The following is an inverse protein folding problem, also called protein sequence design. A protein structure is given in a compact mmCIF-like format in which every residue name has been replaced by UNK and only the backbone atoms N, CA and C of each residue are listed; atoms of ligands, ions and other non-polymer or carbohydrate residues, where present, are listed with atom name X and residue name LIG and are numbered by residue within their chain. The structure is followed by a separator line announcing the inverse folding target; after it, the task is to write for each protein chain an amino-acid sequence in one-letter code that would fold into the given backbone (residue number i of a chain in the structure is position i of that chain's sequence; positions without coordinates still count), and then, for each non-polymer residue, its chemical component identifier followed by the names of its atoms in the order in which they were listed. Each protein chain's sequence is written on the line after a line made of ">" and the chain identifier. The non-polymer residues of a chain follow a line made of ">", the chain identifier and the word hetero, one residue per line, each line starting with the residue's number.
data_IF_808974411736
#
_entry.id   IF_808974411736
#
_cell.length_a   1.000
_cell.length_b   1.000
_cell.length_c   1.000
_cell.angle_alpha   90.00
_cell.angle_beta   90.00
_cell.angle_gamma   90.00
#
_symmetry.space_group_name_H-M   'P 1'
#
loop_
_entity.id
_entity.type
_entity.pdbx_description
1 polymer ?
#
# COMPACT_ATOMS: atom_id res chain seq x y z
N UNK A 1 16.24 13.19 24.37
CA UNK A 1 15.29 12.80 23.53
C UNK A 1 14.01 12.44 24.69
N UNK A 2 13.05 12.79 24.78
CA UNK A 2 12.09 12.68 26.28
C UNK A 2 11.30 11.61 25.78
N UNK A 3 11.01 10.86 26.52
CA UNK A 3 9.96 9.48 26.74
C UNK A 3 9.17 9.75 25.81
N UNK A 4 7.96 10.91 25.78
CA UNK A 4 7.00 10.83 25.00
C UNK A 4 7.36 10.87 23.46
N UNK A 5 8.78 11.91 23.11
CA UNK A 5 8.65 11.55 21.70
C UNK A 5 9.08 10.23 21.16
N UNK A 6 9.82 9.31 22.02
CA UNK A 6 9.84 7.81 21.70
C UNK A 6 8.55 7.59 21.91
N UNK A 7 8.12 7.20 22.55
CA UNK A 7 6.59 6.38 22.47
C UNK A 7 5.81 6.83 21.21
N UNK A 8 5.90 8.15 20.81
CA UNK A 8 4.75 9.22 19.61
C UNK A 8 5.67 8.61 18.44
N UNK A 9 6.90 8.20 17.97
CA UNK A 9 7.85 7.82 16.97
C UNK A 9 7.01 6.47 17.26
N UNK A 10 7.25 5.47 18.22
CA UNK A 10 6.77 3.82 17.88
C UNK A 10 5.50 3.57 17.80
N UNK A 11 4.08 4.44 18.02
CA UNK A 11 2.71 4.79 17.95
C UNK A 11 3.12 5.06 16.06
N UNK A 12 3.52 6.10 15.96
CA UNK A 12 3.60 6.03 14.21
C UNK A 12 3.98 5.33 13.07
N UNK A 13 5.07 4.18 13.95
CA UNK A 13 5.40 3.09 13.26
C UNK A 13 4.67 2.05 12.79
N UNK A 14 3.86 1.34 14.27
CA UNK A 14 2.74 0.78 14.18
C UNK A 14 1.80 1.10 13.47
N UNK A 15 1.09 2.55 13.35
CA UNK A 15 0.39 3.10 12.29
C UNK A 15 0.62 2.81 10.71
N UNK A 16 2.06 2.80 10.70
CA UNK A 16 2.66 2.85 9.03
C UNK A 16 2.03 1.51 8.86
N UNK A 17 2.94 0.60 9.93
CA UNK A 17 2.33 -1.15 9.43
C UNK A 17 0.45 -1.15 9.24
N UNK A 18 0.04 -1.26 10.34
CA UNK A 18 -1.29 -0.66 9.85
C UNK A 18 -1.80 -0.77 8.21
N UNK A 19 -1.29 0.92 8.21
CA UNK A 19 -1.81 1.21 6.93
C UNK A 19 -1.37 0.04 5.38
N UNK A 20 0.01 0.03 5.79
CA UNK A 20 0.24 -1.05 4.54
C UNK A 20 -0.72 -2.60 4.49
N UNK A 21 -0.44 -3.08 6.20
CA UNK A 21 -1.30 -4.49 6.03
C UNK A 21 -2.99 -4.06 5.13
N UNK A 22 -3.54 -2.79 5.61
CA UNK A 22 -4.87 -2.74 4.78
C UNK A 22 -4.44 -2.48 3.20
N UNK A 23 -3.61 -1.58 2.70
CA UNK A 23 -3.09 -1.53 1.44
C UNK A 23 -2.98 -3.12 0.39
N UNK A 24 -1.94 -4.05 1.39
CA UNK A 24 -2.06 -5.16 0.98
C UNK A 24 -3.39 -6.02 1.35
N UNK A 25 -3.99 -5.96 1.89
CA UNK A 25 -5.40 -6.57 2.24
C UNK A 25 -6.34 -6.48 0.65
N UNK A 26 -6.69 -5.17 0.69
CA UNK A 26 -7.36 -4.26 -0.57
C UNK A 26 -6.95 -4.94 -2.03
N UNK A 27 -5.66 -5.04 -2.42
CA UNK A 27 -4.83 -5.83 -3.46
C UNK A 27 -5.31 -7.37 -3.15
N UNK A 28 -5.08 -8.13 -2.11
CA UNK A 28 -4.93 -9.55 -1.81
C UNK A 28 -6.92 -9.49 -2.52
N UNK A 29 -7.48 -9.09 -1.45
CA UNK A 29 -8.77 -9.11 -2.46
C UNK A 29 -9.25 -8.98 -3.68
N UNK A 30 -8.72 -8.42 -4.38
CA UNK A 30 -8.52 -8.13 -6.47
C UNK A 30 -8.13 -9.10 -7.07
N UNK A 31 -6.67 -9.63 -6.52
CA UNK A 31 -6.04 -10.72 -6.86
C UNK A 31 -6.57 -11.99 -6.56
N UNK A 32 -7.40 -12.50 -6.08
CA UNK A 32 -8.43 -13.48 -6.36
C UNK A 32 -9.19 -13.60 -7.38
N UNK A 33 -9.63 -12.19 -7.74
CA UNK A 33 -10.75 -12.36 -8.79
C UNK A 33 -10.13 -12.37 -10.08
N UNK A 34 -9.03 -12.35 -9.99
CA UNK A 34 -8.12 -12.41 -11.46
C UNK A 34 -8.10 -13.77 -12.07
N UNK A 35 -8.17 -13.88 -13.10
CA UNK A 35 -8.52 -15.19 -13.77
C UNK A 35 -7.47 -16.12 -13.66
N UNK A 36 -7.54 -17.06 -13.54
CA UNK A 36 -6.13 -18.28 -13.35
C UNK A 36 -5.35 -18.50 -14.50
N UNK A 37 -6.07 -17.81 -15.50
CA UNK A 37 -5.44 -17.92 -16.92
C UNK A 37 -4.00 -17.07 -17.11
N UNK A 38 -4.29 -15.76 -16.34
CA UNK A 38 -3.15 -14.57 -16.15
C UNK A 38 -2.32 -15.10 -14.77
N UNK A 39 -0.82 -15.15 -15.64
CA UNK A 39 -0.23 -15.32 -14.46
C UNK A 39 0.65 -14.26 -13.72
N UNK A 40 0.75 -14.35 -12.72
CA UNK A 40 1.07 -13.20 -11.58
C UNK A 40 2.74 -12.76 -12.62
N UNK A 41 3.25 -12.88 -13.10
CA UNK A 41 4.73 -12.84 -13.85
C UNK A 41 4.31 -12.32 -15.15
N UNK A 42 3.06 -12.15 -15.88
CA UNK A 42 2.38 -11.18 -16.80
C UNK A 42 2.65 -9.97 -16.13
N UNK A 43 3.27 -9.42 -17.25
CA UNK A 43 3.13 -7.70 -17.03
C UNK A 43 1.72 -7.10 -16.98
N UNK A 44 0.80 -7.92 -17.56
CA UNK A 44 -0.67 -7.18 -17.41
C UNK A 44 -1.54 -7.78 -16.33
N UNK A 45 -0.65 -8.43 -15.18
CA UNK A 45 -1.47 -8.91 -14.19
C UNK A 45 -1.93 -7.43 -13.09
N UNK A 46 -1.24 -7.01 -12.66
CA UNK A 46 -1.38 -5.77 -11.94
C UNK A 46 -2.60 -4.57 -12.87
N UNK A 47 -2.51 -5.02 -13.93
CA UNK A 47 -3.20 -3.49 -14.67
C UNK A 47 -4.73 -4.36 -14.51
N UNK A 48 -4.54 -5.86 -14.54
CA UNK A 48 -6.32 -6.74 -14.52
C UNK A 48 -6.66 -6.58 -13.42
N UNK A 49 -6.09 -6.96 -12.25
CA UNK A 49 -6.24 -6.16 -10.59
C UNK A 49 -6.68 -4.93 -10.51
N UNK A 50 -6.44 -4.34 -10.89
CA UNK A 50 -6.68 -2.44 -11.04
C UNK A 50 -8.10 -2.40 -11.66
N UNK A 51 -8.46 -3.05 -12.74
CA UNK A 51 -9.84 -3.07 -13.08
C UNK A 51 -10.78 -3.96 -12.90
N UNK A 52 -10.38 -4.40 -12.10
CA UNK A 52 -11.53 -5.69 -11.18
C UNK A 52 -11.79 -4.68 -10.11
N UNK A 53 -10.76 -3.88 -9.65
CA UNK A 53 -11.18 -3.02 -8.37
C UNK A 53 -12.35 -1.70 -8.83
N UNK A 54 -13.37 -1.47 -8.00
CA UNK A 54 -14.27 -0.79 -7.93
C UNK A 54 -14.10 0.86 -7.54
N UNK A 55 -14.42 2.29 -8.44
CA UNK A 55 -13.68 3.67 -8.07
C UNK A 55 -13.67 3.50 -6.76
N UNK A 56 -14.62 3.42 -5.73
CA UNK A 56 -14.85 3.51 -4.52
C UNK A 56 -13.55 2.49 -3.78
N UNK A 57 -13.07 1.70 -4.26
CA UNK A 57 -11.93 0.84 -3.67
C UNK A 57 -10.40 1.25 -3.96
N UNK A 58 -10.39 2.02 -5.79
CA UNK A 58 -9.01 2.82 -5.88
C UNK A 58 -9.33 3.83 -5.39
N UNK A 59 -10.29 4.63 -4.53
CA UNK A 59 -10.29 6.20 -4.02
C UNK A 59 -9.56 5.33 -2.59
N UNK A 60 -10.48 4.44 -1.98
CA UNK A 60 -10.10 4.18 -0.60
C UNK A 60 -8.07 3.25 -0.53
N UNK A 61 -7.78 3.22 -1.24
CA UNK A 61 -6.49 2.62 -1.77
C UNK A 61 -5.74 3.53 -1.78
N UNK A 62 -6.10 4.85 -2.24
CA UNK A 62 -5.33 6.25 -2.01
C UNK A 62 -5.01 6.78 -1.48
N UNK A 63 -6.07 6.96 -0.85
CA UNK A 63 -6.08 7.52 0.51
C UNK A 63 -5.51 6.92 1.60
N UNK A 64 -5.74 5.46 1.72
CA UNK A 64 -4.98 4.77 2.65
C UNK A 64 -3.08 5.01 2.20
N UNK A 65 -2.85 5.08 0.84
CA UNK A 65 -1.58 5.05 0.46
C UNK A 65 -0.96 6.35 1.03
N UNK A 66 -1.71 7.79 0.85
CA UNK A 66 -1.47 9.10 1.51
C UNK A 66 -1.01 9.17 2.99
N UNK A 67 -1.85 8.61 3.61
CA UNK A 67 -1.50 8.32 5.09
C UNK A 67 -0.03 7.51 5.49
N UNK A 68 0.44 6.78 4.30
CA UNK A 68 1.29 6.09 4.52
C UNK A 68 2.56 7.21 4.56
N UNK A 69 2.53 7.75 2.93
CA UNK A 69 3.38 9.30 2.54
C UNK A 69 3.43 9.78 4.12
N UNK A 70 2.47 10.70 4.11
CA UNK A 70 2.42 11.18 5.84
C UNK A 70 3.13 10.70 6.61
N UNK A 71 2.96 9.46 6.94
CA UNK A 71 3.62 8.76 8.48
C UNK A 71 5.38 8.74 8.28
N UNK A 72 5.22 8.81 6.24
CA UNK A 72 6.83 8.07 5.98
C UNK A 72 7.29 9.10 6.00
N UNK A 73 7.49 10.64 5.95
CA UNK A 73 8.27 11.30 6.35
C UNK A 73 8.47 12.04 7.65
N UNK A 74 7.47 11.44 8.86
CA UNK A 74 7.51 11.61 10.00
C UNK A 74 8.62 10.28 10.81
N UNK A 75 9.00 9.40 10.24
CA UNK A 75 9.21 7.94 11.19
C UNK A 75 10.91 7.61 10.25
N UNK A 76 11.88 7.93 11.20
CA UNK A 76 13.33 7.72 10.91
C UNK A 76 13.77 6.36 11.26
N UNK A 77 14.41 5.29 10.41
CA UNK A 77 15.13 4.19 10.12
C UNK A 77 13.59 3.39 10.38
N UNK A 78 12.83 3.21 9.53
CA UNK A 78 11.92 1.95 8.71
C UNK A 78 12.56 0.94 8.49
N UNK A 79 12.03 -0.55 8.49
CA UNK A 79 12.40 -1.80 7.85
C UNK A 79 12.67 -1.26 6.70
N UNK A 80 13.72 -1.64 5.86
CA UNK A 80 13.78 -2.54 4.64
C UNK A 80 12.28 -2.36 3.88
N UNK A 81 12.18 -3.95 4.07
CA UNK A 81 11.03 -4.74 3.83
C UNK A 81 9.83 -3.93 3.81
N UNK A 82 9.35 -2.87 4.58
CA UNK A 82 8.35 -1.92 4.83
C UNK A 82 8.77 -0.87 3.63
N UNK A 83 9.71 -0.16 3.93
CA UNK A 83 9.86 0.51 2.66
C UNK A 83 9.64 0.05 1.48
N UNK A 84 10.49 -1.56 0.84
CA UNK A 84 10.14 -1.98 -0.02
C UNK A 84 8.38 -1.86 -0.91
N UNK A 85 7.58 -2.81 0.09
CA UNK A 85 6.00 -3.14 0.19
C UNK A 85 5.79 -1.61 -0.03
N UNK A 86 5.75 0.02 0.66
CA UNK A 86 5.44 0.99 0.20
C UNK A 86 5.98 1.49 -0.81
N UNK A 87 7.15 0.93 -1.49
CA UNK A 87 7.07 1.29 -2.73
C UNK A 87 6.43 0.59 -3.77
N UNK A 88 6.06 -0.65 -3.56
CA UNK A 88 5.46 -1.71 -4.93
C UNK A 88 3.84 -0.72 -4.99
N UNK A 89 3.22 -0.48 -3.16
CA UNK A 89 2.04 0.05 -3.64
C UNK A 89 1.75 1.38 -3.89
N UNK A 90 3.16 1.94 -3.91
CA UNK A 90 2.72 3.37 -4.85
C UNK A 90 3.33 3.38 -6.23
N UNK A 91 3.49 1.97 -6.70
CA UNK A 91 3.64 1.42 -8.35
C UNK A 91 2.42 1.55 -8.77
N UNK A 92 1.74 0.60 -7.73
CA UNK A 92 0.36 0.04 -8.35
C UNK A 92 -0.31 1.78 -8.51
N UNK A 93 -0.36 2.29 -7.41
CA UNK A 93 -1.13 3.76 -7.73
C UNK A 93 -0.90 4.60 -9.41
N UNK A 94 0.07 4.46 -9.66
CA UNK A 94 0.15 5.01 -10.85
C UNK A 94 -0.38 4.05 -11.73
N UNK A 95 -0.60 3.07 -11.97
CA UNK A 95 -1.54 2.34 -12.56
C UNK A 95 -2.91 2.67 -12.22
N UNK A 96 -3.08 2.62 -11.23
CA UNK A 96 -4.72 3.44 -10.59
C UNK A 96 -4.72 4.29 -11.38
N UNK A 97 -3.83 5.61 -11.52
CA UNK A 97 -3.74 6.82 -11.86
C UNK A 97 -3.72 7.17 -13.68
N UNK A 98 -4.01 5.89 -13.68
CA UNK A 98 -3.35 5.36 -15.51
C UNK A 98 -4.80 4.80 -16.46
N UNK A 99 -5.24 4.43 -15.46
CA UNK A 99 -7.04 3.44 -15.80
C UNK A 99 -8.19 4.82 -15.97
#
# INVERSE_FOLDING_TARGET
>A
MRTRDKQNKHKLKFRYIEQLQILGKIWKEHCVLVSPSILKSDNNYNNEVVRLMSESKKKEYCSVLAKCDDIAVNINGVDGSLTKSHKVFSDYKKIISED
#
